data_IF_318350465058
#
_entry.id   IF_318350465058
#
_cell.length_a   1.000
_cell.length_b   1.000
_cell.length_c   1.000
_cell.angle_alpha   90.00
_cell.angle_beta   90.00
_cell.angle_gamma   90.00
#
_symmetry.space_group_name_H-M   'P 1'
#
loop_
_entity.id
_entity.type
_entity.pdbx_description
1 polymer ?
#
# COMPACT_ATOMS: atom_id res chain seq x y z
N UNK A 1 -24.89 -7.53 -13.56
CA UNK A 1 -23.94 -6.52 -12.67
C UNK A 1 -24.71 -5.57 -12.68
N UNK A 2 -25.00 -4.75 -11.40
CA UNK A 2 -24.77 -2.89 -11.20
C UNK A 2 -23.49 -2.83 -12.10
N UNK A 3 -23.06 -1.75 -12.64
CA UNK A 3 -22.55 -1.38 -13.29
C UNK A 3 -21.47 -0.42 -12.43
N UNK A 4 -22.18 -0.24 -11.24
CA UNK A 4 -21.80 0.46 -10.23
C UNK A 4 -20.95 0.10 -9.19
N UNK A 5 -20.80 -1.30 -9.01
CA UNK A 5 -20.07 -2.23 -7.86
C UNK A 5 -18.53 -2.58 -7.83
N UNK A 6 -17.85 -2.61 -6.90
CA UNK A 6 -16.34 -3.06 -6.28
C UNK A 6 -16.56 -4.18 -5.06
N UNK A 7 -15.89 -5.08 -5.39
CA UNK A 7 -15.98 -6.29 -4.46
C UNK A 7 -14.79 -6.13 -3.31
N UNK A 8 -15.51 -5.81 -1.96
CA UNK A 8 -15.17 -5.53 -0.69
C UNK A 8 -14.63 -6.42 0.09
N UNK A 9 -13.56 -6.39 0.69
CA UNK A 9 -13.23 -7.31 2.04
C UNK A 9 -14.01 -6.53 3.13
N UNK A 10 -13.55 -5.47 3.75
CA UNK A 10 -13.47 -4.97 5.14
C UNK A 10 -14.17 -3.64 4.32
N UNK A 11 -14.18 -2.69 5.72
CA UNK A 11 -14.41 -0.81 5.09
C UNK A 11 -14.14 -0.68 6.91
N UNK A 12 -13.57 -0.46 7.43
CA UNK A 12 -12.77 -0.15 8.87
C UNK A 12 -12.49 1.29 9.38
N UNK A 13 -12.35 1.41 10.38
CA UNK A 13 -11.64 2.91 11.16
C UNK A 13 -10.68 2.71 11.79
N UNK A 14 -9.08 3.39 11.63
CA UNK A 14 -8.05 2.79 12.68
C UNK A 14 -7.25 3.66 12.39
N UNK A 15 -5.99 3.74 13.09
CA UNK A 15 -4.76 4.67 12.33
C UNK A 15 -4.08 3.80 11.28
N UNK A 16 -3.44 4.88 10.34
CA UNK A 16 -2.80 4.42 9.15
C UNK A 16 -1.35 3.80 10.00
N UNK A 17 -0.94 2.42 9.72
CA UNK A 17 0.12 1.87 10.37
C UNK A 17 1.68 2.41 9.64
N UNK A 18 1.58 2.87 8.72
CA UNK A 18 2.71 3.03 7.69
C UNK A 18 2.60 3.77 6.51
N UNK A 19 3.96 4.28 6.05
CA UNK A 19 3.69 5.46 5.11
C UNK A 19 3.92 7.04 6.03
N UNK A 20 3.43 7.49 5.25
CA UNK A 20 3.57 9.55 5.40
C UNK A 20 2.56 9.78 6.51
N UNK A 21 1.65 9.26 6.33
CA UNK A 21 0.34 9.27 6.91
C UNK A 21 0.37 9.00 8.62
N UNK A 22 1.51 7.90 8.86
CA UNK A 22 1.36 6.53 10.01
C UNK A 22 1.34 7.95 11.32
N UNK A 23 -0.10 7.07 11.82
CA UNK A 23 -0.76 7.43 12.83
C UNK A 23 -2.04 8.15 13.05
N UNK A 24 -2.24 8.43 11.59
CA UNK A 24 -3.41 9.83 11.34
C UNK A 24 -4.45 8.38 11.12
N UNK A 25 -6.08 9.01 12.04
CA UNK A 25 -7.07 8.37 12.01
C UNK A 25 -7.02 8.52 10.46
N UNK A 26 -7.82 7.14 9.83
CA UNK A 26 -7.79 6.72 8.80
C UNK A 26 -9.01 5.63 8.48
N UNK A 27 -10.04 5.93 7.38
CA UNK A 27 -10.95 4.51 7.05
C UNK A 27 -10.37 4.05 6.19
N UNK A 28 -10.19 2.90 6.35
CA UNK A 28 -9.53 1.52 5.22
C UNK A 28 -10.59 0.97 4.20
N UNK A 29 -10.35 1.03 2.80
CA UNK A 29 -11.49 0.44 1.91
C UNK A 29 -10.26 -1.10 1.56
N UNK A 30 -11.14 -1.76 2.12
CA UNK A 30 -10.16 -3.29 1.53
C UNK A 30 -10.65 -4.16 0.36
N UNK A 31 -10.04 -3.61 -0.58
CA UNK A 31 -10.59 -4.69 -1.82
C UNK A 31 -10.62 -6.24 -2.04
N UNK A 32 -11.32 -7.32 -2.53
CA UNK A 32 -11.43 -7.97 -2.32
C UNK A 32 -10.26 -8.78 -4.09
N UNK A 33 -9.27 -9.76 -3.79
CA UNK A 33 -8.63 -10.18 -4.98
C UNK A 33 -7.66 -9.62 -5.48
N UNK A 34 -6.46 -10.75 -5.63
CA UNK A 34 -5.11 -10.25 -5.78
C UNK A 34 -4.28 -11.40 -6.33
N UNK A 35 -3.70 -10.59 -7.99
CA UNK A 35 -3.25 -11.24 -8.49
C UNK A 35 -1.78 -12.04 -8.04
N UNK A 36 -1.04 -11.85 -7.06
CA UNK A 36 0.13 -12.30 -6.61
C UNK A 36 0.14 -13.02 -5.39
N UNK A 37 1.08 -14.02 -4.60
CA UNK A 37 0.99 -14.64 -3.68
C UNK A 37 1.75 -14.80 -3.23
N UNK A 38 2.40 -13.47 -2.47
CA UNK A 38 3.88 -12.86 -1.82
C UNK A 38 4.03 -14.07 -0.52
N UNK A 39 5.10 -14.60 -0.39
CA UNK A 39 5.69 -15.42 0.66
C UNK A 39 5.44 -14.63 1.93
N UNK A 40 5.41 -13.26 2.15
CA UNK A 40 5.36 -12.56 3.54
C UNK A 40 3.62 -11.82 3.33
N UNK A 41 3.02 -11.87 3.13
CA UNK A 41 1.61 -11.68 2.58
C UNK A 41 0.59 -11.83 4.10
N UNK A 42 0.32 -10.83 4.55
CA UNK A 42 0.12 -10.48 5.92
C UNK A 42 -1.78 -10.67 5.80
N UNK A 43 -2.42 -10.22 4.51
CA UNK A 43 -3.46 -9.89 3.70
C UNK A 43 -4.14 -11.16 2.59
N UNK A 44 -3.76 -12.78 3.40
CA UNK A 44 -4.27 -13.88 2.90
C UNK A 44 -5.56 -13.92 2.78
N UNK A 45 -6.27 -13.64 3.66
CA UNK A 45 -8.01 -13.32 3.60
C UNK A 45 -8.50 -12.64 2.72
N UNK A 46 -7.67 -11.59 2.38
CA UNK A 46 -8.46 -10.80 1.58
C UNK A 46 -8.47 -11.50 -0.39
N UNK A 47 -8.07 -12.34 -0.63
CA UNK A 47 -8.05 -12.82 -1.93
C UNK A 47 -8.94 -13.79 -2.55
N UNK A 48 -9.86 -13.79 -1.16
CA UNK A 48 -11.21 -14.19 -1.96
C UNK A 48 -12.32 -14.37 -0.75
N UNK A 49 -13.39 -14.35 -1.20
CA UNK A 49 -14.98 -13.78 -0.52
C UNK A 49 -15.59 -12.52 -0.99
N UNK A 50 -15.62 -11.61 -0.04
CA UNK A 50 -15.74 -10.25 -0.01
C UNK A 50 -17.46 -10.29 -0.41
N UNK A 51 -17.88 -8.83 -0.30
CA UNK A 51 -19.32 -8.35 -1.01
C UNK A 51 -19.04 -7.98 -1.83
N UNK A 52 -20.47 -7.75 -3.45
CA UNK A 52 -20.29 -6.82 -4.05
C UNK A 52 -21.02 -5.45 -3.32
N UNK A 53 -20.29 -4.32 -3.36
CA UNK A 53 -20.77 -2.82 -2.60
C UNK A 53 -20.97 -1.85 -3.84
N UNK A 54 -21.60 -1.52 -3.90
CA UNK A 54 -21.83 -0.37 -5.30
C UNK A 54 -21.06 0.82 -4.46
N UNK A 55 -20.43 1.76 -5.00
CA UNK A 55 -19.58 2.69 -5.19
C UNK A 55 -21.06 3.71 -3.84
N UNK A 56 -21.93 4.24 -4.45
CA UNK A 56 -22.57 4.79 -3.61
C UNK A 56 -22.62 4.50 -2.11
N UNK A 57 -23.45 3.42 -1.72
CA UNK A 57 -23.13 2.30 -0.22
C UNK A 57 -21.93 2.38 0.30
N UNK A 58 -20.36 2.43 -0.68
CA UNK A 58 -19.11 2.56 0.01
C UNK A 58 -19.16 3.90 0.49
N UNK A 59 -19.44 4.86 -0.23
CA UNK A 59 -19.36 6.39 -0.25
C UNK A 59 -19.97 6.46 1.29
N UNK A 60 -21.22 6.35 1.00
CA UNK A 60 -22.35 6.45 2.79
C UNK A 60 -21.78 5.49 3.99
N UNK A 61 -20.72 4.36 3.44
CA UNK A 61 -20.67 3.94 5.26
C UNK A 61 -19.03 4.40 5.34
N UNK A 62 -18.05 5.22 4.40
CA UNK A 62 -17.03 5.97 4.75
C UNK A 62 -17.12 7.40 5.48
N UNK A 63 -18.23 8.04 5.25
CA UNK A 63 -18.76 9.23 5.35
C UNK A 63 -19.13 9.02 7.08
N UNK A 64 -20.09 7.85 7.28
CA UNK A 64 -20.58 7.56 8.15
C UNK A 64 -19.54 7.24 9.24
N UNK A 65 -18.01 7.22 9.05
CA UNK A 65 -16.93 6.88 9.98
C UNK A 65 -16.20 8.19 10.59
N UNK A 66 -16.46 9.36 9.83
CA UNK A 66 -15.91 10.18 10.10
C UNK A 66 -14.25 10.91 9.41
N UNK A 67 -14.00 10.16 9.39
CA UNK A 67 -12.12 9.97 8.80
C UNK A 67 -11.67 10.85 7.95
N UNK A 68 -11.09 11.78 7.87
CA UNK A 68 -10.35 12.59 6.70
C UNK A 68 -9.75 12.14 6.07
N UNK A 69 -8.75 11.08 6.05
CA UNK A 69 -8.02 10.47 5.49
C UNK A 69 -8.84 8.71 5.23
N UNK A 70 -8.46 9.10 3.46
CA UNK A 70 -8.68 7.08 3.15
C UNK A 70 -8.19 6.42 2.81
N UNK A 71 -7.86 5.08 3.08
CA UNK A 71 -6.68 4.19 2.51
C UNK A 71 -7.36 3.22 1.81
N UNK A 72 -7.40 3.47 0.35
CA UNK A 72 -7.89 2.25 -0.53
C UNK A 72 -6.71 1.30 -0.76
N UNK A 73 -6.96 -0.15 -0.08
CA UNK A 73 -6.02 -1.03 -0.22
C UNK A 73 -7.15 -2.50 -0.33
N UNK A 74 -6.70 -3.82 -0.37
CA UNK A 74 -6.64 -4.87 -0.62
C UNK A 74 -6.41 -6.03 -0.76
N UNK A 75 -6.50 -7.05 -0.75
CA UNK A 75 -6.25 -7.90 -2.48
C UNK A 75 -5.90 -6.66 -3.76
N UNK A 76 -4.72 -6.48 -4.32
CA UNK A 76 -4.48 -5.49 -5.16
C UNK A 76 -5.95 -4.91 -5.93
N UNK A 77 -5.97 -3.64 -5.18
CA UNK A 77 -6.94 -2.44 -5.55
C UNK A 77 -7.39 -2.44 -7.11
N UNK A 78 -6.14 -1.97 -7.74
CA UNK A 78 -5.53 -1.81 -8.88
C UNK A 78 -6.80 -3.14 -9.82
N UNK A 79 -6.79 -4.47 -9.58
CA UNK A 79 -7.33 -5.50 -10.09
C UNK A 79 -8.94 -5.24 -10.20
N UNK A 80 -9.26 -4.23 -9.82
CA UNK A 80 -10.93 -4.21 -9.83
C UNK A 80 -11.16 -2.85 -10.66
N UNK A 81 -10.80 -2.68 -12.27
CA UNK A 81 -10.78 -1.58 -12.81
C UNK A 81 -11.97 -0.41 -12.27
N UNK A 82 -12.76 -0.15 -11.67
CA UNK A 82 -13.74 0.83 -10.96
C UNK A 82 -13.34 1.34 -9.86
N UNK A 83 -12.27 0.35 -9.37
CA UNK A 83 -11.15 1.77 -8.41
C UNK A 83 -10.97 3.18 -8.68
N UNK A 84 -11.03 3.26 -9.88
CA UNK A 84 -10.65 4.63 -10.08
C UNK A 84 -11.49 5.50 -10.28
N UNK A 85 -13.00 5.03 -10.13
CA UNK A 85 -13.85 6.09 -10.08
C UNK A 85 -14.40 6.17 -8.57
N UNK A 86 -13.80 5.11 -7.64
CA UNK A 86 -13.97 4.98 -6.70
C UNK A 86 -12.95 6.19 -5.48
N UNK A 87 -11.79 6.49 -5.90
CA UNK A 87 -11.19 7.08 -5.88
C UNK A 87 -10.87 8.67 -6.38
N UNK A 88 -11.32 8.74 -7.64
CA UNK A 88 -11.85 9.90 -8.10
C UNK A 88 -13.13 10.54 -7.53
N UNK A 89 -14.14 10.26 -7.02
CA UNK A 89 -15.19 10.39 -6.08
C UNK A 89 -15.09 11.11 -4.78
N UNK A 90 -13.95 9.84 -3.74
CA UNK A 90 -13.65 10.31 -3.12
C UNK A 90 -13.02 11.75 -2.50
N UNK A 91 -12.14 11.75 -3.77
CA UNK A 91 -11.04 12.60 -3.90
C UNK A 91 -12.08 14.03 -3.73
N UNK A 92 -13.40 14.14 -4.41
CA UNK A 92 -14.40 15.18 -5.19
C UNK A 92 -14.92 15.29 -3.73
N UNK A 93 -15.26 14.58 -3.11
CA UNK A 93 -16.14 14.65 -1.68
C UNK A 93 -14.95 15.50 -0.63
N UNK A 94 -13.63 15.82 -0.85
CA UNK A 94 -12.85 16.21 -0.15
C UNK A 94 -11.95 15.49 0.84
N UNK A 95 -11.98 14.27 0.86
CA UNK A 95 -11.28 12.97 1.30
C UNK A 95 -9.60 13.49 0.61
N UNK A 96 -9.13 12.81 2.25
CA UNK A 96 -7.41 12.90 1.79
C UNK A 96 -6.85 11.24 1.10
N UNK A 97 -7.13 11.36 0.00
CA UNK A 97 -6.92 9.17 0.00
C UNK A 97 -5.49 9.06 -0.67
N UNK A 98 -5.11 7.79 0.42
CA UNK A 98 -3.78 6.76 -0.29
C UNK A 98 -4.42 5.83 -1.29
N UNK A 99 -3.48 5.47 -2.03
CA UNK A 99 -3.69 4.05 -2.38
C UNK A 99 -2.39 3.02 -2.26
N UNK A 100 -2.86 2.19 -1.26
CA UNK A 100 -1.26 0.93 -1.43
C UNK A 100 -1.79 -0.05 -2.74
N UNK A 101 -0.81 -0.30 -3.27
CA UNK A 101 -0.74 -1.16 -4.56
C UNK A 101 0.18 -1.75 -4.53
N UNK A 102 0.16 -2.74 -5.21
CA UNK A 102 2.33 -3.58 -5.72
C UNK A 102 2.98 -3.05 -6.45
N UNK A 103 1.76 -2.27 -7.39
CA UNK A 103 3.00 -1.94 -8.64
C UNK A 103 3.24 -3.17 -9.75
N UNK A 104 2.45 -4.20 -9.32
CA UNK A 104 2.62 -4.97 -10.41
C UNK A 104 0.79 -4.62 -11.51
N UNK A 105 0.44 -3.75 -11.26
CA UNK A 105 -0.77 -3.34 -12.10
C UNK A 105 -0.67 -1.46 -12.52
N UNK A 106 -1.15 -1.27 -13.66
CA UNK A 106 -1.13 -0.06 -14.07
C UNK A 106 -1.40 0.83 -13.42
N UNK A 107 -0.43 1.89 -12.92
CA UNK A 107 -0.65 3.26 -11.82
C UNK A 107 -1.22 4.80 -12.81
N UNK A 108 -1.40 4.39 -14.00
CA UNK A 108 -1.60 5.43 -15.16
C UNK A 108 -2.81 6.43 -14.92
N UNK A 109 -3.78 5.27 -15.05
CA UNK A 109 -4.87 6.09 -14.82
C UNK A 109 -5.68 6.30 -13.14
N UNK A 110 -4.57 6.71 -12.62
CA UNK A 110 -4.94 6.72 -11.47
C UNK A 110 -5.08 8.34 -11.10
N UNK A 111 -6.06 8.98 -10.31
CA UNK A 111 -6.45 10.35 -10.13
C UNK A 111 -5.16 11.34 -9.48
N UNK A 112 -4.67 12.23 -10.13
CA UNK A 112 -3.46 12.87 -9.17
C UNK A 112 -3.60 13.42 -7.64
N UNK A 113 -4.89 13.39 -7.61
CA UNK A 113 -5.00 13.75 -5.89
C UNK A 113 -4.38 12.50 -5.67
N UNK A 114 -4.91 11.45 -5.54
CA UNK A 114 -4.12 10.50 -4.32
C UNK A 114 -2.78 10.24 -4.37
N UNK A 115 -2.47 9.69 -3.48
CA UNK A 115 -1.06 9.36 -3.17
C UNK A 115 -0.75 7.96 -3.64
N UNK A 116 -0.04 7.44 -3.93
CA UNK A 116 0.38 6.03 -4.41
C UNK A 116 1.51 5.51 -3.24
N UNK A 117 1.26 4.62 -2.61
CA UNK A 117 2.51 3.83 -2.23
C UNK A 117 2.28 2.42 -2.36
N UNK A 118 3.29 2.57 -3.39
CA UNK A 118 3.85 1.21 -4.31
C UNK A 118 5.02 0.46 -3.78
N UNK A 119 3.99 -0.47 -3.22
CA UNK A 119 4.93 -2.05 -2.70
C UNK A 119 6.07 -2.32 -3.54
N UNK A 120 6.95 -2.37 -3.66
CA UNK A 120 8.11 -3.22 -4.85
C UNK A 120 8.43 -4.35 -4.42
N UNK A 121 7.97 -5.20 -4.96
CA UNK A 121 8.36 -6.60 -4.73
C UNK A 121 9.91 -7.21 -4.62
N UNK A 122 10.36 -7.18 -3.96
CA UNK A 122 11.71 -7.78 -3.53
C UNK A 122 11.78 -9.23 -4.16
N UNK A 123 12.98 -9.73 -3.87
CA UNK A 123 13.36 -11.04 -4.03
C UNK A 123 12.81 -12.04 -2.99
N UNK A 124 12.39 -12.18 -2.26
CA UNK A 124 11.85 -12.57 -0.42
C UNK A 124 10.49 -12.60 -0.90
N UNK A 125 9.69 -11.94 -1.80
CA UNK A 125 8.49 -11.60 -2.03
C UNK A 125 7.61 -12.85 -2.55
N UNK A 126 8.91 -13.50 -3.59
CA UNK A 126 8.67 -14.65 -4.49
C UNK A 126 8.06 -13.67 -5.80
N UNK A 127 7.38 -12.47 -5.88
CA UNK A 127 7.00 -11.88 -7.06
C UNK A 127 7.41 -10.93 -7.13
N UNK A 128 9.55 -10.77 -7.11
CA UNK A 128 9.86 -9.95 -7.71
C UNK A 128 9.82 -9.65 -9.28
N UNK A 129 9.46 -10.54 -10.74
CA UNK A 129 8.76 -10.72 -11.60
C UNK A 129 7.89 -9.76 -11.97
N UNK A 130 7.06 -9.86 -10.90
CA UNK A 130 5.44 -9.01 -11.16
C UNK A 130 5.21 -7.23 -11.14
N UNK A 131 7.10 -6.94 -10.84
CA UNK A 131 6.96 -5.35 -10.57
C UNK A 131 6.76 -4.55 -11.78
N UNK A 132 6.32 -3.64 -12.19
CA UNK A 132 5.89 -3.03 -13.07
C UNK A 132 6.31 -1.44 -12.99
N UNK A 133 7.89 -1.98 -14.12
CA UNK A 133 8.70 -0.49 -13.56
C UNK A 133 8.12 0.72 -14.41
N UNK A 134 7.43 0.47 -15.69
CA UNK A 134 7.13 1.82 -16.45
C UNK A 134 6.35 2.43 -15.36
N UNK A 135 5.18 2.11 -14.22
CA UNK A 135 4.67 2.73 -13.11
C UNK A 135 5.92 3.89 -12.62
N UNK A 136 7.12 3.89 -12.81
CA UNK A 136 7.75 4.81 -11.92
C UNK A 136 8.10 5.96 -12.69
N UNK A 137 7.32 6.28 -13.72
CA UNK A 137 7.36 7.34 -14.48
C UNK A 137 6.07 8.45 -14.06
N UNK A 138 4.92 7.74 -13.29
CA UNK A 138 3.97 8.02 -13.10
C UNK A 138 3.92 8.58 -11.43
N UNK A 139 4.63 8.17 -11.00
CA UNK A 139 5.13 8.79 -9.49
C UNK A 139 5.39 10.30 -9.29
N UNK A 140 5.07 11.31 -8.42
CA UNK A 140 5.33 12.05 -7.76
C UNK A 140 5.56 12.44 -6.49
N UNK A 141 6.20 13.89 -6.30
CA UNK A 141 7.63 13.89 -4.70
C UNK A 141 6.13 13.66 -3.54
N UNK A 142 4.58 13.20 -3.85
CA UNK A 142 4.09 13.22 -2.92
C UNK A 142 3.33 11.72 -2.79
N UNK A 143 4.00 10.96 -3.86
CA UNK A 143 3.93 9.64 -3.85
C UNK A 143 4.75 8.93 -2.74
N UNK A 144 5.10 7.78 -2.50
CA UNK A 144 5.77 6.95 -2.09
C UNK A 144 6.45 5.48 -2.40
N UNK A 145 7.26 4.85 -2.27
CA UNK A 145 8.00 3.84 -2.82
C UNK A 145 8.07 3.04 -1.83
N UNK A 146 7.88 1.83 -1.64
CA UNK A 146 7.84 1.11 -0.01
C UNK A 146 8.86 -0.61 -0.52
N UNK A 147 9.81 -0.86 0.14
CA UNK A 147 10.28 -2.22 -0.06
C UNK A 147 9.81 -2.77 1.35
N UNK A 148 9.13 -4.13 1.32
CA UNK A 148 9.39 -4.76 2.65
C UNK A 148 10.33 -5.92 2.65
N UNK A 149 11.31 -5.91 3.33
CA UNK A 149 12.77 -6.46 3.11
C UNK A 149 12.48 -7.38 4.50
N UNK A 150 12.83 -8.71 3.70
CA UNK A 150 12.84 -10.04 4.50
C UNK A 150 14.40 -10.23 5.07
N UNK A 151 15.53 -9.82 4.10
CA UNK A 151 16.54 -10.45 5.07
C UNK A 151 17.58 -9.15 4.40
N UNK A 152 19.07 -9.90 4.28
CA UNK A 152 19.86 -9.04 4.00
C UNK A 152 20.33 -8.56 2.09
N UNK A 153 19.96 -10.19 1.52
CA UNK A 153 19.51 -10.13 0.35
C UNK A 153 18.56 -9.07 0.00
N UNK A 154 17.32 -8.90 -0.16
CA UNK A 154 16.24 -8.35 0.17
C UNK A 154 17.17 -6.52 0.54
N UNK A 155 17.78 -6.47 1.27
CA UNK A 155 18.12 -5.06 1.67
C UNK A 155 18.98 -4.36 0.42
N UNK A 156 20.23 -5.94 0.22
CA UNK A 156 21.21 -5.07 -0.64
C UNK A 156 20.36 -5.14 -2.22
N UNK A 157 19.34 -5.66 -2.99
CA UNK A 157 18.73 -5.76 -3.65
C UNK A 157 17.75 -4.27 -4.11
N UNK A 158 17.36 -4.24 -2.66
CA UNK A 158 16.87 -3.18 -2.90
C UNK A 158 17.31 -1.42 -2.73
N UNK A 159 18.98 -1.60 -2.50
CA UNK A 159 19.34 -0.34 -2.26
C UNK A 159 19.94 -0.24 -3.88
N UNK A 160 20.08 -1.23 -4.38
CA UNK A 160 20.31 -1.24 -5.68
C UNK A 160 19.25 -1.15 -6.87
N UNK A 161 18.26 -1.14 -6.65
CA UNK A 161 17.16 -1.20 -7.31
C UNK A 161 16.46 0.25 -7.25
N UNK A 162 16.05 0.69 -6.19
CA UNK A 162 16.21 1.95 -5.79
C UNK A 162 17.08 2.81 -6.79
N UNK A 163 18.39 2.73 -6.86
CA UNK A 163 19.25 3.54 -7.24
C UNK A 163 19.20 3.50 -8.75
N UNK A 164 19.15 2.51 -9.16
CA UNK A 164 19.32 2.50 -11.01
C UNK A 164 18.07 2.73 -11.08
N UNK A 165 16.70 2.72 -10.65
CA UNK A 165 15.77 3.67 -11.09
C UNK A 165 15.35 5.12 -10.19
N UNK A 166 16.32 5.62 -9.79
CA UNK A 166 16.61 7.16 -9.13
C UNK A 166 14.90 7.76 -8.09
N UNK A 167 14.71 6.35 -7.39
CA UNK A 167 13.24 6.57 -7.06
C UNK A 167 13.37 7.68 -5.72
N UNK A 168 14.45 8.31 -5.25
CA UNK A 168 15.01 8.88 -4.57
C UNK A 168 14.47 10.36 -5.22
N UNK A 169 14.77 10.75 -6.36
CA UNK A 169 14.72 11.95 -7.37
C UNK A 169 13.33 12.09 -7.27
N UNK A 170 12.28 11.28 -7.32
CA UNK A 170 11.38 10.89 -7.63
C UNK A 170 9.75 11.51 -6.44
N UNK A 171 10.48 10.63 -5.53
CA UNK A 171 9.24 10.28 -4.36
C UNK A 171 10.23 9.84 -3.13
N UNK A 172 9.69 9.95 -1.67
CA UNK A 172 9.86 9.38 -0.60
C UNK A 172 10.10 7.96 -0.94
N UNK A 173 11.31 7.16 -0.50
CA UNK A 173 11.45 5.81 -0.44
C UNK A 173 11.47 5.54 1.07
N UNK A 174 10.50 3.93 1.82
CA UNK A 174 10.05 3.67 2.32
C UNK A 174 11.08 2.28 2.74
N UNK A 175 11.70 1.87 3.62
CA UNK A 175 12.34 0.37 3.82
C UNK A 175 11.86 0.08 5.33
N UNK A 176 11.03 -1.27 5.03
CA UNK A 176 10.03 -1.82 6.14
C UNK A 176 10.38 -3.31 6.54
N UNK A 177 11.09 -3.76 7.77
CA UNK A 177 11.29 -5.29 7.60
C UNK A 177 9.80 -5.51 7.68
N UNK A 178 10.18 -7.14 7.15
CA UNK A 178 9.00 -8.34 7.43
C UNK A 178 9.14 -8.35 8.97
N UNK A 179 8.03 -8.17 9.46
CA UNK A 179 7.68 -8.43 11.10
C UNK A 179 7.87 -10.03 11.76
N UNK A 180 8.63 -10.32 12.47
CA UNK A 180 8.67 -11.86 12.88
C UNK A 180 9.76 -12.29 12.24
N UNK A 181 10.03 -11.74 10.72
CA UNK A 181 11.29 -12.50 10.09
C UNK A 181 12.47 -11.61 10.24
N UNK A 182 12.57 -10.40 9.91
CA UNK A 182 13.75 -9.59 10.36
C UNK A 182 13.30 -8.65 11.26
N UNK A 183 14.53 -8.40 12.23
CA UNK A 183 14.50 -7.60 13.53
C UNK A 183 14.98 -6.11 13.02
N UNK A 184 13.78 -5.16 13.48
CA UNK A 184 13.62 -4.04 13.53
C UNK A 184 14.88 -2.98 13.62
N UNK A 185 15.79 -3.75 14.43
CA UNK A 185 17.24 -2.83 14.85
C UNK A 185 18.12 -3.47 13.59
N UNK A 186 17.81 -4.54 13.21
CA UNK A 186 18.69 -4.93 11.83
C UNK A 186 18.92 -4.14 10.85
N UNK A 187 17.33 -3.92 10.34
CA UNK A 187 17.59 -3.10 9.04
C UNK A 187 17.79 -1.69 9.50
N UNK A 188 17.46 -1.24 10.75
CA UNK A 188 17.82 -0.03 11.52
C UNK A 188 19.28 0.32 10.62
N UNK A 189 20.12 -0.54 12.16
CA UNK A 189 21.60 -0.51 11.79
C UNK A 189 21.92 -0.29 9.71
N UNK A 190 21.80 -1.33 9.42
CA UNK A 190 22.27 -1.00 7.69
C UNK A 190 21.77 -0.40 7.23
N UNK A 191 20.88 0.37 7.29
CA UNK A 191 20.34 2.03 7.01
C UNK A 191 21.26 2.88 7.30
N UNK A 192 21.65 2.95 8.76
CA UNK A 192 22.39 4.11 9.20
C UNK A 192 23.90 3.38 9.04
N UNK A 193 24.17 2.54 8.82
CA UNK A 193 25.75 2.05 8.45
C UNK A 193 25.94 2.62 6.89
N UNK A 194 24.65 3.00 6.07
CA UNK A 194 25.26 2.77 4.75
C UNK A 194 24.37 4.23 4.18
N UNK A 195 24.46 4.89 5.07
CA UNK A 195 23.84 6.17 5.01
C UNK A 195 22.38 6.26 4.41
N UNK A 196 21.52 5.22 3.93
CA UNK A 196 20.67 5.18 2.55
C UNK A 196 20.02 6.68 3.41
N UNK A 197 19.65 7.36 2.16
CA UNK A 197 18.33 8.17 1.92
C UNK A 197 17.41 7.74 1.86
N UNK A 198 16.56 7.16 3.03
CA UNK A 198 15.61 6.16 3.21
C UNK A 198 14.60 6.94 4.51
N UNK A 199 13.08 6.42 4.46
CA UNK A 199 12.49 6.62 5.86
C UNK A 199 12.57 5.25 6.04
N UNK A 200 13.20 4.91 7.09
CA UNK A 200 13.16 3.70 7.88
C UNK A 200 11.22 3.72 8.54
N UNK A 201 10.63 2.46 8.43
CA UNK A 201 9.41 2.43 9.39
C UNK A 201 9.27 0.93 9.81
N UNK A 202 8.45 0.72 10.66
CA UNK A 202 7.63 -0.28 11.79
C UNK A 202 6.29 0.03 11.15
N UNK A 203 5.66 -1.85 11.25
CA UNK A 203 3.48 -1.73 10.96
C UNK A 203 3.37 -1.20 12.64
N UNK A 204 3.12 0.51 12.60
CA UNK A 204 2.66 0.39 13.79
C UNK A 204 1.22 -0.54 14.39
N UNK A 205 0.55 -0.48 13.82
CA UNK A 205 -0.46 -1.16 13.89
C UNK A 205 -0.70 -2.56 14.87
N UNK A 206 0.71 -3.43 13.83
CA UNK A 206 0.89 -4.67 14.76
C UNK A 206 1.59 -4.54 15.98
N UNK A 207 1.71 -3.29 16.29
CA UNK A 207 2.62 -3.05 17.72
C UNK A 207 0.97 -2.85 18.68
N UNK A 208 0.55 -2.14 18.19
CA UNK A 208 -0.25 -1.80 18.81
C UNK A 208 -2.02 -2.95 18.87
N UNK A 209 -2.02 -3.83 17.81
CA UNK A 209 -3.03 -4.65 17.72
C UNK A 209 -2.56 -6.06 17.51
N UNK A 210 -1.82 -6.31 17.12
CA UNK A 210 -1.02 -7.74 16.51
C UNK A 210 -1.15 -7.83 14.92
N UNK A 211 -1.93 -8.82 14.77
CA UNK A 211 -2.23 -9.21 13.62
C UNK A 211 -4.15 -9.63 13.08
N UNK A 212 -4.93 -8.27 14.21
CA UNK A 212 -5.85 -8.23 14.21
C UNK A 212 -6.71 -7.73 13.66
N UNK A 213 -7.37 -8.68 12.27
CA UNK A 213 -8.23 -7.53 11.36
C UNK A 213 -9.10 -6.69 11.48
N UNK A 214 -9.38 -5.18 10.58
CA UNK A 214 -9.98 -4.20 11.26
C UNK A 214 -9.51 -3.11 11.89
N UNK A 215 -7.96 -3.37 12.62
CA UNK A 215 -7.66 -2.78 13.74
C UNK A 215 -6.14 -2.09 12.77
#
# INVERSE_FOLDING_TARGET
>A
MSKDSLRITEIFYSLQGEGKTVGLPTTFIRLTGCPLRCGYCDTEYAFHGGEVRSIDEILVEVDGLGARYINVTGGEPLAQKRVHELMERLCDAGYQVSLETSGALDVSEVDVRVTKVLDVKTPGSLEVDKNKHANYQYLTQNDQVKYVICDVEDFHWSKEHMREHALNDKCEVLFSPVQGKLAATDLANWVLEEKLPVRFQIQLHKYLWGDVPGK
#
